data_IF_554180810142
#
_entry.id   IF_554180810142
#
_cell.length_a   1.000
_cell.length_b   1.000
_cell.length_c   1.000
_cell.angle_alpha   90.00
_cell.angle_beta   90.00
_cell.angle_gamma   90.00
#
_symmetry.space_group_name_H-M   'P 1'
#
loop_
_entity.id
_entity.type
_entity.pdbx_description
1 polymer ?
#
# COMPACT_ATOMS: atom_id res chain seq x y z
N UNK A 1 -73.68 -17.61 37.73
CA UNK A 1 -74.10 -16.44 37.71
C UNK A 1 -72.94 -15.58 37.66
N UNK A 2 -72.83 -14.25 36.30
CA UNK A 2 -72.03 -13.68 36.02
C UNK A 2 -72.38 -12.43 36.61
N UNK A 3 -70.79 -11.71 37.11
CA UNK A 3 -70.48 -10.43 37.20
C UNK A 3 -69.88 -9.73 36.08
N UNK A 4 -70.17 -9.00 34.94
CA UNK A 4 -69.98 -7.38 35.18
C UNK A 4 -68.91 -7.06 34.70
N UNK A 5 -68.51 -6.99 33.54
CA UNK A 5 -67.18 -5.47 32.74
C UNK A 5 -67.91 -4.69 33.03
N UNK A 6 -66.42 -3.92 34.06
CA UNK A 6 -66.56 -2.54 33.84
C UNK A 6 -65.18 -1.64 32.56
N UNK A 7 -66.00 -1.11 31.91
CA UNK A 7 -64.97 -0.47 31.22
C UNK A 7 -64.14 0.74 31.11
N UNK A 8 -63.25 0.73 31.68
CA UNK A 8 -62.13 2.13 31.93
C UNK A 8 -62.20 2.49 30.42
N UNK A 9 -61.97 3.74 30.14
CA UNK A 9 -61.79 4.65 29.69
C UNK A 9 -60.78 5.22 29.90
N UNK A 10 -59.50 5.29 28.34
CA UNK A 10 -58.42 5.96 28.72
C UNK A 10 -58.68 7.46 28.58
N UNK A 11 -57.94 8.45 29.25
CA UNK A 11 -58.14 9.70 29.29
C UNK A 11 -56.67 9.88 28.42
N UNK A 12 -56.86 10.53 27.19
CA UNK A 12 -55.67 11.08 26.31
C UNK A 12 -55.31 12.23 26.81
N UNK A 13 -54.18 12.68 27.32
CA UNK A 13 -53.58 13.53 27.63
C UNK A 13 -52.65 14.17 26.71
N UNK A 14 -53.37 14.82 26.02
CA UNK A 14 -52.35 15.66 24.28
C UNK A 14 -51.65 16.77 24.75
N UNK A 15 -50.57 16.18 24.94
CA UNK A 15 -49.75 17.28 25.55
C UNK A 15 -49.00 18.21 24.33
N UNK A 16 -49.41 19.32 24.31
CA UNK A 16 -49.17 20.17 23.13
C UNK A 16 -47.26 20.39 23.70
N UNK A 17 -46.94 19.73 22.67
CA UNK A 17 -45.25 20.08 22.30
C UNK A 17 -45.42 20.62 21.08
N UNK A 18 -44.49 22.13 21.41
CA UNK A 18 -44.36 23.14 20.44
C UNK A 18 -43.46 22.57 19.42
N UNK A 19 -43.29 22.99 18.06
CA UNK A 19 -42.62 22.60 17.29
C UNK A 19 -41.18 23.20 17.88
N UNK A 20 -39.85 22.23 18.40
CA UNK A 20 -38.97 22.30 18.46
C UNK A 20 -38.26 23.58 17.97
N UNK A 21 -37.36 24.72 17.76
CA UNK A 21 -36.65 25.02 17.05
C UNK A 21 -35.92 24.25 16.03
N UNK A 22 -36.06 23.92 14.77
CA UNK A 22 -35.45 23.46 13.84
C UNK A 22 -33.85 24.16 13.77
N UNK A 23 -32.77 23.56 14.91
CA UNK A 23 -31.74 23.86 14.69
C UNK A 23 -30.97 24.20 13.30
N UNK A 24 -30.58 24.66 12.43
CA UNK A 24 -30.25 25.16 11.09
C UNK A 24 -29.48 24.20 10.95
N UNK A 25 -28.92 23.21 10.37
CA UNK A 25 -28.07 22.35 9.74
C UNK A 25 -27.15 23.25 9.52
N UNK A 26 -26.22 22.89 9.90
CA UNK A 26 -25.08 23.31 10.28
C UNK A 26 -24.11 23.66 8.43
N UNK A 27 -23.90 24.59 7.87
CA UNK A 27 -23.40 24.16 6.48
C UNK A 27 -22.40 23.29 6.48
N UNK A 28 -22.85 22.47 4.91
CA UNK A 28 -22.62 21.73 4.67
C UNK A 28 -20.75 22.30 4.44
N UNK A 29 -19.84 21.45 4.84
CA UNK A 29 -18.24 21.76 4.80
C UNK A 29 -18.55 21.97 3.22
N UNK A 30 -17.66 22.45 1.87
CA UNK A 30 -17.41 22.10 1.17
C UNK A 30 -16.67 21.22 0.54
N UNK A 31 -16.51 19.87 -0.44
CA UNK A 31 -15.95 18.78 -0.68
C UNK A 31 -14.64 19.38 -0.75
N UNK A 32 -13.43 18.41 -0.37
CA UNK A 32 -12.12 18.92 -0.61
C UNK A 32 -11.82 18.58 -2.10
N UNK A 33 -10.73 19.28 -2.66
CA UNK A 33 -10.41 19.34 -3.92
C UNK A 33 -10.26 17.91 -4.32
N UNK A 34 -10.08 17.68 -5.71
CA UNK A 34 -10.11 16.09 -6.02
C UNK A 34 -8.29 16.02 -6.08
N UNK A 35 -7.75 16.88 -6.40
CA UNK A 35 -6.05 17.09 -6.38
C UNK A 35 -5.82 16.81 -5.02
N UNK A 36 -6.25 17.36 -4.24
CA UNK A 36 -6.02 17.44 -2.29
C UNK A 36 -6.44 15.90 -2.22
N UNK A 37 -7.46 15.28 -2.40
CA UNK A 37 -7.43 13.84 -1.70
C UNK A 37 -7.08 13.06 -2.43
N UNK A 38 -6.32 13.05 -3.21
CA UNK A 38 -5.42 12.24 -4.33
C UNK A 38 -4.28 12.47 -3.37
N UNK A 39 -3.65 13.79 -3.46
CA UNK A 39 -2.48 13.65 -2.73
C UNK A 39 -2.56 12.97 -1.70
N UNK A 40 -3.78 13.21 -0.68
CA UNK A 40 -3.65 12.55 0.31
C UNK A 40 -3.95 10.91 0.33
N UNK A 41 -4.03 10.58 -0.62
CA UNK A 41 -4.81 9.38 -0.44
C UNK A 41 -2.86 8.06 -0.57
N UNK A 42 -2.24 9.22 -1.89
CA UNK A 42 -0.63 8.94 -2.08
C UNK A 42 -0.06 9.29 -0.42
N UNK A 43 0.12 10.06 0.05
CA UNK A 43 0.96 10.82 1.28
C UNK A 43 0.04 9.29 2.20
N UNK A 44 -0.68 8.72 2.67
CA UNK A 44 -1.70 7.84 3.03
C UNK A 44 -0.35 6.44 3.12
N UNK A 45 -0.38 6.05 1.64
CA UNK A 45 -0.42 4.46 1.21
C UNK A 45 1.47 4.86 1.62
N UNK A 46 1.95 5.70 1.23
CA UNK A 46 3.94 6.29 1.78
C UNK A 46 4.25 6.52 2.78
N UNK A 47 3.25 7.03 3.46
CA UNK A 47 3.94 7.24 5.21
C UNK A 47 3.60 5.76 6.03
N UNK A 48 2.24 4.69 5.63
CA UNK A 48 2.00 3.85 6.07
C UNK A 48 3.65 2.26 5.39
N UNK A 49 3.71 2.77 4.36
CA UNK A 49 5.24 2.23 4.10
C UNK A 49 6.72 2.57 4.45
N UNK A 50 6.43 3.70 4.82
CA UNK A 50 7.36 4.46 5.95
C UNK A 50 7.62 3.73 7.73
N UNK A 51 6.39 3.46 8.23
CA UNK A 51 6.12 3.18 9.32
C UNK A 51 6.26 1.57 9.22
N UNK A 52 6.43 0.90 8.41
CA UNK A 52 6.55 -0.93 7.92
C UNK A 52 8.21 -0.53 7.48
N UNK A 53 8.69 -0.02 7.30
CA UNK A 53 10.16 -0.17 6.90
C UNK A 53 10.56 0.40 8.60
N UNK A 54 9.98 1.71 9.13
CA UNK A 54 11.06 1.98 10.43
C UNK A 54 10.42 1.04 11.32
N UNK A 55 9.42 0.04 11.43
CA UNK A 55 9.04 -1.20 12.57
C UNK A 55 10.15 -2.22 11.95
N UNK A 56 10.41 -2.63 10.46
CA UNK A 56 11.02 -3.57 10.18
C UNK A 56 12.79 -3.90 10.40
N UNK A 57 13.11 -2.62 10.42
CA UNK A 57 14.89 -2.46 10.48
C UNK A 57 15.45 -3.18 11.54
N UNK A 58 14.84 -2.90 12.35
CA UNK A 58 15.50 -3.23 13.73
C UNK A 58 16.32 -2.36 13.83
N UNK A 59 16.06 -0.97 13.84
CA UNK A 59 17.05 0.43 13.87
C UNK A 59 17.55 0.21 15.58
N UNK A 60 18.63 0.28 16.06
CA UNK A 60 19.36 0.28 16.75
C UNK A 60 18.75 2.16 17.52
N UNK A 61 19.15 2.72 18.92
CA UNK A 61 18.08 3.86 19.09
C UNK A 61 18.91 4.82 18.45
N UNK A 62 20.48 4.56 18.35
CA UNK A 62 21.48 5.80 17.93
C UNK A 62 20.91 5.95 16.26
N UNK A 63 20.75 4.84 15.31
CA UNK A 63 20.00 5.10 14.18
C UNK A 63 18.77 5.92 13.88
N UNK A 64 17.48 5.30 14.58
CA UNK A 64 16.48 5.88 14.85
C UNK A 64 16.33 7.42 14.76
N UNK A 65 17.74 7.74 15.67
CA UNK A 65 17.33 9.58 16.12
C UNK A 65 18.40 10.36 14.97
N UNK A 66 19.52 9.09 14.66
CA UNK A 66 20.05 9.71 13.30
C UNK A 66 19.04 10.22 12.01
N UNK A 67 18.65 8.75 11.68
CA UNK A 67 17.12 9.14 10.48
C UNK A 67 16.13 10.08 11.01
N UNK A 68 15.62 10.40 12.36
CA UNK A 68 14.77 10.93 12.45
C UNK A 68 15.51 12.59 12.25
N UNK A 69 16.50 12.85 12.27
CA UNK A 69 16.80 14.12 12.05
C UNK A 69 17.11 14.41 10.72
N UNK A 70 17.52 13.76 9.96
CA UNK A 70 17.52 13.15 8.77
C UNK A 70 16.19 14.02 7.83
N UNK A 71 14.98 12.86 8.40
CA UNK A 71 13.78 13.02 8.39
C UNK A 71 13.47 14.43 8.21
N UNK A 72 13.92 15.20 9.23
CA UNK A 72 13.53 16.59 9.76
C UNK A 72 13.50 17.73 9.30
N UNK A 73 14.78 17.43 8.19
CA UNK A 73 15.57 18.01 7.41
C UNK A 73 14.55 18.18 5.86
N UNK A 74 14.38 17.29 5.51
CA UNK A 74 13.24 16.60 4.55
C UNK A 74 11.89 17.66 4.79
N UNK A 75 11.11 17.06 6.15
CA UNK A 75 9.80 17.66 6.09
C UNK A 75 10.38 19.12 6.11
N UNK A 76 11.09 19.82 6.87
CA UNK A 76 10.89 21.24 6.49
C UNK A 76 11.23 21.52 4.91
N UNK A 77 11.24 21.54 4.07
CA UNK A 77 11.72 21.47 2.75
C UNK A 77 10.85 21.05 1.79
N UNK A 78 10.20 20.32 2.54
CA UNK A 78 8.51 19.53 1.37
C UNK A 78 7.03 20.26 1.81
N UNK A 79 6.01 20.38 1.07
CA UNK A 79 4.78 21.20 1.11
C UNK A 79 4.43 20.48 2.68
N UNK A 80 3.58 21.15 3.03
CA UNK A 80 2.82 20.63 4.35
C UNK A 80 2.07 19.22 4.23
N UNK A 81 2.00 18.97 5.42
CA UNK A 81 1.02 17.42 4.87
C UNK A 81 -0.05 17.64 4.82
N UNK A 82 -0.95 16.90 4.32
CA UNK A 82 -1.95 17.03 3.46
C UNK A 82 -3.47 16.72 4.57
N UNK A 83 -4.13 17.52 4.42
CA UNK A 83 -5.72 17.54 5.44
C UNK A 83 -6.07 16.13 5.09
N UNK A 84 -6.27 15.58 6.44
CA UNK A 84 -7.18 14.21 6.34
C UNK A 84 -8.30 14.01 6.95
N UNK A 85 -8.83 15.41 7.37
CA UNK A 85 -10.24 15.62 7.93
C UNK A 85 -11.01 15.63 7.21
N UNK A 86 -11.01 16.52 6.31
CA UNK A 86 -12.36 16.94 4.99
C UNK A 86 -13.31 16.18 4.60
N UNK A 87 -13.95 16.06 4.22
CA UNK A 87 -15.29 15.72 3.59
C UNK A 87 -14.83 15.17 2.22
N UNK A 88 -14.26 13.84 2.03
CA UNK A 88 -13.69 12.88 0.50
C UNK A 88 -15.09 12.50 0.08
N UNK A 89 -15.04 12.27 -1.19
CA UNK A 89 -15.44 11.18 -1.97
C UNK A 89 -15.91 10.06 -0.81
N UNK A 90 -17.54 9.60 -0.93
CA UNK A 90 -17.73 8.47 -0.21
C UNK A 90 -17.20 7.28 -0.21
N UNK A 91 -16.18 6.88 -1.82
CA UNK A 91 -15.69 5.97 -2.21
C UNK A 91 -14.26 6.05 -1.48
N UNK A 92 -13.89 7.24 -1.36
CA UNK A 92 -12.36 7.37 -0.63
C UNK A 92 -12.35 7.79 1.25
N UNK A 93 -13.61 7.86 1.40
CA UNK A 93 -13.56 8.39 2.81
C UNK A 93 -13.52 6.92 3.96
N UNK A 94 -14.16 5.94 2.81
CA UNK A 94 -13.99 4.15 3.57
C UNK A 94 -12.61 3.95 3.83
N UNK A 95 -11.42 4.02 2.66
CA UNK A 95 -10.11 3.69 2.25
C UNK A 95 -9.45 4.82 3.25
N UNK A 96 -9.88 5.90 3.31
CA UNK A 96 -8.52 6.74 4.20
C UNK A 96 -9.20 6.55 5.66
N UNK A 97 -10.47 6.41 5.84
CA UNK A 97 -10.62 5.34 7.36
C UNK A 97 -9.90 4.04 7.83
N UNK A 98 -9.80 3.12 6.94
CA UNK A 98 -9.26 2.03 6.79
C UNK A 98 -7.61 2.37 7.14
N UNK A 99 -7.05 3.15 6.12
CA UNK A 99 -5.66 3.67 6.36
C UNK A 99 -5.20 4.41 7.69
N UNK A 100 -6.11 5.42 8.09
CA UNK A 100 -5.91 5.98 9.45
C UNK A 100 -5.56 4.94 10.45
N UNK A 101 -6.62 3.99 10.55
CA UNK A 101 -6.58 3.13 11.79
C UNK A 101 -5.45 2.24 11.35
N UNK A 102 -5.34 1.52 10.57
CA UNK A 102 -3.98 1.11 10.05
C UNK A 102 -2.51 2.26 10.36
N UNK A 103 -2.87 2.96 10.27
CA UNK A 103 -1.47 4.40 10.93
C UNK A 103 -1.57 3.83 12.15
N UNK A 104 -2.66 4.40 12.78
CA UNK A 104 -2.73 4.50 14.48
C UNK A 104 -2.14 3.05 15.17
N UNK A 105 -2.81 2.23 14.47
CA UNK A 105 -2.38 0.29 15.19
C UNK A 105 -0.66 0.75 14.90
N UNK A 106 -0.35 0.97 13.79
CA UNK A 106 1.63 0.49 13.28
C UNK A 106 2.22 1.75 14.02
N UNK A 107 2.11 2.95 14.39
CA UNK A 107 2.46 3.89 15.28
C UNK A 107 2.69 3.50 16.73
N UNK A 108 1.48 3.18 17.05
CA UNK A 108 1.51 2.26 18.52
C UNK A 108 2.17 1.24 18.39
N UNK A 109 2.59 0.63 17.80
CA UNK A 109 3.13 -0.68 17.89
C UNK A 109 2.41 -2.02 17.78
N UNK A 110 1.10 -1.65 17.22
CA UNK A 110 -0.25 -2.49 17.47
C UNK A 110 -0.15 -4.02 16.52
N UNK A 111 -0.68 -5.20 16.59
CA UNK A 111 -0.64 -5.72 14.95
C UNK A 111 -2.22 -5.65 14.58
N UNK A 112 -1.93 -5.89 13.45
CA UNK A 112 -3.34 -5.50 12.46
C UNK A 112 -3.97 -6.88 12.48
N UNK A 113 -5.33 -7.20 13.11
CA UNK A 113 -6.36 -8.18 13.40
C UNK A 113 -6.48 -8.61 11.62
N UNK A 114 -7.26 -9.78 11.52
CA UNK A 114 -7.63 -10.44 10.28
C UNK A 114 -8.83 -9.20 9.58
N UNK A 115 -9.58 -8.93 10.59
CA UNK A 115 -10.71 -7.96 10.55
C UNK A 115 -10.17 -6.46 9.41
N UNK A 116 -9.19 -6.01 10.15
CA UNK A 116 -8.70 -4.39 9.83
C UNK A 116 -8.16 -5.14 8.37
N UNK A 117 -7.43 -6.14 8.47
CA UNK A 117 -6.30 -6.46 7.15
C UNK A 117 -7.55 -7.21 5.75
N UNK A 118 -8.73 -7.67 6.32
CA UNK A 118 -9.97 -7.49 5.34
C UNK A 118 -10.19 -6.22 5.32
N UNK A 119 -10.50 -5.46 5.28
CA UNK A 119 -11.03 -3.99 5.04
C UNK A 119 -10.06 -3.46 4.46
N UNK A 120 -8.81 -3.56 4.37
CA UNK A 120 -7.98 -2.87 3.82
C UNK A 120 -7.67 -3.63 2.59
N UNK A 121 -7.66 -4.61 2.16
CA UNK A 121 -7.60 -4.80 1.15
C UNK A 121 -8.54 -4.66 -0.12
N UNK A 122 -10.21 -5.09 0.69
CA UNK A 122 -11.35 -4.25 0.13
C UNK A 122 -10.68 -2.10 -0.53
N UNK A 123 -10.66 -1.50 0.55
CA UNK A 123 -9.68 -0.74 0.75
C UNK A 123 -9.32 -0.31 -0.80
N UNK A 124 -8.11 -1.08 -0.50
CA UNK A 124 -6.66 -1.14 -1.76
C UNK A 124 -7.55 -1.43 -3.05
N UNK A 125 -8.52 -2.23 -3.45
CA UNK A 125 -8.92 -2.38 -4.47
C UNK A 125 -9.85 -1.29 -4.86
N UNK A 126 -10.68 -0.61 -3.82
CA UNK A 126 -11.48 0.64 -3.90
C UNK A 126 -11.01 1.52 -4.53
N UNK A 127 -9.93 1.94 -4.12
CA UNK A 127 -8.74 3.03 -4.12
C UNK A 127 -7.92 2.80 -5.55
N UNK A 128 -7.46 1.74 -5.76
CA UNK A 128 -6.84 1.23 -6.92
C UNK A 128 -7.91 1.28 -8.67
N UNK A 129 -9.09 1.18 -7.84
CA UNK A 129 -10.30 1.47 -9.27
C UNK A 129 -10.35 2.92 -9.48
N UNK A 130 -10.69 3.52 -7.90
CA UNK A 130 -10.97 5.13 -8.66
C UNK A 130 -9.30 6.05 -8.63
N UNK A 131 -7.79 6.00 -8.64
CA UNK A 131 -6.54 5.82 -9.13
C UNK A 131 -6.44 5.35 -10.37
N UNK A 132 -7.01 4.68 -11.14
CA UNK A 132 -7.57 4.07 -12.53
C UNK A 132 -8.58 5.34 -13.32
N UNK A 133 -9.67 5.19 -12.79
CA UNK A 133 -10.22 6.15 -13.24
C UNK A 133 -9.89 7.40 -13.45
N UNK A 134 -9.15 7.86 -12.98
CA UNK A 134 -8.42 9.54 -12.88
C UNK A 134 -7.14 9.89 -13.65
N UNK A 135 -6.39 8.45 -14.22
CA UNK A 135 -5.47 8.26 -15.15
C UNK A 135 -5.50 9.29 -16.80
N UNK A 136 -4.98 10.12 -16.77
CA UNK A 136 -5.11 11.02 -17.95
C UNK A 136 -3.57 10.49 -18.49
N UNK A 137 -3.47 11.26 -19.72
CA UNK A 137 -2.41 11.58 -20.63
C UNK A 137 -1.10 12.09 -19.62
N UNK A 138 -0.10 12.26 -19.49
CA UNK A 138 0.83 13.53 -18.91
C UNK A 138 0.29 14.74 -19.26
N UNK A 139 0.52 15.46 -18.21
CA UNK A 139 0.13 17.01 -18.64
C UNK A 139 1.32 17.89 -17.79
N UNK A 140 2.56 18.44 -19.27
CA UNK A 140 3.60 19.07 -18.26
C UNK A 140 3.06 20.35 -18.00
N UNK A 141 1.95 20.84 -18.15
CA UNK A 141 1.52 21.98 -17.92
C UNK A 141 1.43 22.03 -16.07
N UNK A 142 0.97 20.43 -16.20
CA UNK A 142 0.78 20.52 -14.25
C UNK A 142 1.73 19.38 -13.40
N UNK A 143 1.69 19.64 -12.25
CA UNK A 143 2.62 19.23 -11.39
C UNK A 143 2.00 18.69 -10.17
N UNK A 144 2.61 17.28 -9.78
CA UNK A 144 2.64 16.34 -8.99
C UNK A 144 1.41 15.57 -9.39
N UNK A 145 0.33 15.60 -8.56
CA UNK A 145 -0.79 14.22 -8.87
C UNK A 145 -1.72 14.94 -9.96
N UNK A 146 -1.66 15.78 -10.07
CA UNK A 146 -2.78 16.40 -11.43
C UNK A 146 -1.92 16.41 -12.45
N UNK A 147 -0.45 15.89 -12.85
CA UNK A 147 -0.07 16.18 -14.12
C UNK A 147 -0.43 14.86 -14.70
N UNK A 148 -0.46 13.62 -13.83
CA UNK A 148 -1.62 12.48 -14.53
C UNK A 148 -2.78 12.33 -14.33
N UNK A 149 -3.52 12.88 -13.15
CA UNK A 149 -4.67 12.59 -12.74
C UNK A 149 -5.57 13.68 -12.68
N UNK A 150 -6.80 13.64 -13.29
CA UNK A 150 -8.16 14.29 -13.03
C UNK A 150 -9.30 14.15 -12.42
N UNK A 151 -10.35 14.30 -11.23
CA UNK A 151 -11.46 14.13 -11.07
C UNK A 151 -12.16 12.85 -11.93
N UNK A 152 -12.65 11.43 -11.37
CA UNK A 152 -13.25 10.76 -12.00
C UNK A 152 -14.25 11.27 -13.03
N UNK A 153 -14.98 12.20 -13.11
CA UNK A 153 -15.74 12.90 -13.55
C UNK A 153 -16.07 13.99 -14.52
N UNK A 154 -14.45 14.20 -14.83
CA UNK A 154 -14.20 14.98 -15.57
C UNK A 154 -13.95 14.19 -17.14
N UNK A 155 -14.39 15.11 -17.79
CA UNK A 155 -15.04 14.96 -19.44
C UNK A 155 -13.39 14.40 -20.42
N UNK A 156 -12.36 14.64 -19.81
CA UNK A 156 -11.28 13.89 -20.26
C UNK A 156 -10.45 12.95 -19.69
N UNK A 157 -10.97 12.24 -18.62
CA UNK A 157 -10.75 10.92 -17.98
C UNK A 157 -10.91 10.15 -18.65
N UNK A 158 -10.08 9.50 -19.99
CA UNK A 158 -9.53 8.30 -20.73
C UNK A 158 -11.42 7.59 -20.77
N UNK A 159 -12.19 7.13 -21.61
CA UNK A 159 -13.13 6.15 -21.88
C UNK A 159 -12.42 5.10 -22.00
N UNK A 160 -11.14 4.83 -21.04
CA UNK A 160 -11.23 3.55 -20.43
C UNK A 160 -12.70 3.12 -20.44
N UNK A 161 -13.37 2.29 -21.13
CA UNK A 161 -14.72 1.77 -21.39
C UNK A 161 -15.45 1.63 -19.72
N UNK A 162 -16.56 1.97 -19.36
CA UNK A 162 -17.32 1.05 -18.31
C UNK A 162 -17.02 0.32 -17.57
N UNK A 163 -16.60 -0.64 -18.06
CA UNK A 163 -15.62 -1.90 -17.57
C UNK A 163 -14.21 -1.79 -16.81
N UNK A 164 -14.12 -0.77 -16.27
CA UNK A 164 -12.88 -0.24 -15.77
C UNK A 164 -12.48 -0.95 -14.21
N UNK A 165 -13.54 -2.21 -13.88
CA UNK A 165 -13.44 -2.92 -12.77
C UNK A 165 -13.33 -5.00 -13.42
N UNK A 166 -13.54 -4.78 -14.80
CA UNK A 166 -13.53 -6.21 -15.55
C UNK A 166 -12.33 -6.17 -16.50
N UNK A 167 -12.17 -5.02 -17.04
CA UNK A 167 -11.16 -5.17 -18.54
C UNK A 167 -9.74 -4.59 -17.86
N UNK A 168 -8.57 -5.79 -18.14
CA UNK A 168 -7.04 -4.78 -17.97
C UNK A 168 -7.15 -3.37 -18.97
N UNK A 169 -6.84 -2.35 -18.02
CA UNK A 169 -6.38 -0.66 -18.58
C UNK A 169 -5.53 -1.34 -19.09
N UNK A 170 -5.31 -1.58 -20.23
CA UNK A 170 -3.91 -1.84 -21.07
C UNK A 170 -2.95 -0.36 -20.59
N UNK A 171 -2.42 -0.87 -19.70
CA UNK A 171 -1.05 0.00 -19.66
C UNK A 171 -0.46 0.65 -20.75
N UNK A 172 -0.65 1.49 -21.98
CA UNK A 172 0.13 1.40 -22.78
C UNK A 172 2.07 1.41 -22.61
N UNK A 173 2.39 1.05 -22.98
CA UNK A 173 3.66 0.58 -22.99
C UNK A 173 4.51 2.03 -22.88
N UNK A 174 4.83 2.60 -21.58
CA UNK A 174 5.59 3.51 -21.29
C UNK A 174 7.25 3.51 -21.40
N UNK A 175 7.42 4.34 -22.52
CA UNK A 175 9.36 4.06 -22.65
C UNK A 175 10.03 4.52 -21.60
N UNK A 176 11.34 4.14 -21.20
CA UNK A 176 11.73 4.98 -20.03
C UNK A 176 11.44 6.14 -19.43
N UNK A 177 12.02 7.26 -20.48
CA UNK A 177 11.56 8.39 -20.17
C UNK A 177 10.07 8.69 -19.55
N UNK A 178 8.96 8.42 -20.43
CA UNK A 178 7.81 8.57 -18.79
C UNK A 178 7.65 8.18 -18.06
N UNK A 179 8.39 6.85 -17.70
CA UNK A 179 8.21 6.43 -16.28
C UNK A 179 8.90 6.89 -15.28
N UNK A 180 10.10 7.63 -15.60
CA UNK A 180 11.46 8.33 -14.90
C UNK A 180 10.31 9.83 -14.99
N UNK A 181 9.18 10.42 -15.78
CA UNK A 181 8.47 11.85 -15.79
C UNK A 181 7.63 11.27 -14.59
N UNK A 182 6.75 10.07 -14.68
CA UNK A 182 5.76 9.59 -14.06
C UNK A 182 6.14 9.69 -12.26
N UNK A 183 7.31 8.59 -12.23
CA UNK A 183 8.02 8.81 -10.97
C UNK A 183 8.25 10.31 -10.73
N UNK A 184 8.58 11.31 -11.08
CA UNK A 184 9.43 12.29 -10.62
C UNK A 184 8.44 13.17 -10.54
N UNK A 185 7.35 12.93 -10.85
CA UNK A 185 5.84 13.64 -10.56
C UNK A 185 5.20 13.24 -9.53
N UNK A 186 5.14 11.79 -9.27
CA UNK A 186 4.58 11.13 -7.28
C UNK A 186 5.24 11.61 -6.77
N UNK A 187 6.70 11.80 -6.90
CA UNK A 187 7.62 12.54 -5.99
C UNK A 187 7.51 13.49 -5.90
N UNK A 188 7.74 14.39 -6.75
CA UNK A 188 7.31 16.09 -6.44
C UNK A 188 6.16 16.49 -5.59
N UNK A 189 4.72 15.37 -6.65
CA UNK A 189 3.40 15.72 -5.30
C UNK A 189 3.64 15.24 -3.74
N UNK A 190 4.39 14.72 -3.17
CA UNK A 190 4.44 14.28 -1.92
C UNK A 190 5.41 15.06 -1.33
N UNK A 191 6.62 15.27 -1.73
CA UNK A 191 7.96 15.93 -1.09
C UNK A 191 8.15 17.49 -1.62
N UNK A 192 6.76 18.05 -2.83
CA UNK A 192 7.95 19.26 -3.55
C UNK A 192 9.15 19.20 -4.55
N UNK A 193 9.53 19.90 -4.72
CA UNK A 193 10.75 19.88 -5.75
C UNK A 193 12.03 19.98 -4.79
N UNK A 194 11.58 21.32 -3.76
CA UNK A 194 12.98 21.16 -2.82
C UNK A 194 13.23 19.70 -1.66
N UNK A 195 11.93 19.17 -1.64
CA UNK A 195 11.58 18.27 -0.87
C UNK A 195 12.56 16.82 -1.39
N UNK A 196 12.24 16.99 -2.68
CA UNK A 196 13.08 15.95 -3.62
C UNK A 196 14.42 15.78 -4.18
N UNK A 197 15.06 17.27 -3.81
CA UNK A 197 16.31 17.37 -4.22
C UNK A 197 17.03 16.95 -2.74
N UNK A 198 16.50 17.77 -1.60
CA UNK A 198 16.99 17.62 -0.38
C UNK A 198 17.20 15.83 -0.06
N UNK A 199 15.97 14.89 -0.05
CA UNK A 199 16.27 13.65 -0.50
C UNK A 199 17.20 13.07 -1.12
N UNK A 200 17.55 13.71 -2.34
CA UNK A 200 18.44 13.41 -3.26
C UNK A 200 20.19 13.55 -2.45
N UNK A 201 19.87 14.66 -1.85
CA UNK A 201 21.59 15.29 -1.37
C UNK A 201 21.48 14.79 -0.36
N UNK A 202 20.81 14.14 0.64
CA UNK A 202 21.16 13.30 2.19
C UNK A 202 20.93 11.75 1.69
N UNK A 203 21.01 11.26 0.80
CA UNK A 203 20.57 9.89 -0.05
C UNK A 203 22.02 9.30 0.74
N UNK A 204 23.07 9.67 0.69
CA UNK A 204 24.49 8.98 0.73
C UNK A 204 24.74 9.09 2.34
N UNK A 205 24.02 10.18 3.00
CA UNK A 205 23.87 10.13 4.42
C UNK A 205 23.21 9.29 5.29
N UNK A 206 21.61 9.01 4.35
CA UNK A 206 21.11 8.09 4.76
C UNK A 206 21.59 6.53 5.01
N UNK A 207 22.12 6.68 3.85
CA UNK A 207 22.83 4.92 3.73
C UNK A 207 23.79 4.70 4.33
N UNK A 208 24.59 5.48 4.90
CA UNK A 208 25.54 5.86 6.07
C UNK A 208 25.22 5.88 7.41
N UNK A 209 23.62 5.76 7.54
CA UNK A 209 23.33 5.14 9.16
C UNK A 209 23.14 3.62 8.80
N UNK A 210 22.92 2.66 7.75
CA UNK A 210 22.16 1.76 7.76
C UNK A 210 23.29 0.46 7.76
N UNK A 211 23.23 -0.51 8.34
CA UNK A 211 23.95 -1.56 7.97
C UNK A 211 24.25 -2.43 6.83
N UNK A 212 24.72 -3.30 6.05
CA UNK A 212 25.18 -4.12 5.36
C UNK A 212 23.47 -5.20 5.11
N UNK A 213 23.09 -5.32 6.18
CA UNK A 213 21.59 -6.42 6.12
C UNK A 213 20.65 -5.54 5.89
N UNK A 214 20.77 -4.43 6.53
CA UNK A 214 19.21 -3.28 6.69
C UNK A 214 19.50 -2.63 4.72
N UNK A 215 20.84 -2.58 4.65
CA UNK A 215 20.63 -2.05 2.96
C UNK A 215 19.96 -3.20 2.07
N UNK A 216 20.42 -4.33 1.91
CA UNK A 216 19.73 -5.41 1.27
C UNK A 216 18.41 -5.67 1.44
N UNK A 217 17.90 -5.77 3.02
CA UNK A 217 16.30 -5.52 2.82
C UNK A 217 15.46 -4.23 2.55
N UNK A 218 16.35 -3.28 2.18
CA UNK A 218 15.74 -1.96 1.70
C UNK A 218 15.74 -2.36 0.18
N UNK A 219 16.99 -2.88 -0.30
CA UNK A 219 16.62 -2.97 -1.97
C UNK A 219 15.71 -3.83 -1.96
N UNK A 220 15.41 -4.93 -1.73
CA UNK A 220 14.36 -5.63 -1.56
C UNK A 220 12.98 -5.26 -1.35
N UNK A 221 12.73 -3.60 -0.76
CA UNK A 221 12.04 -3.66 0.12
C UNK A 221 10.78 -3.01 -0.73
N UNK A 222 9.15 -3.41 -0.97
CA UNK A 222 8.28 -2.95 -1.65
C UNK A 222 6.96 -2.98 -0.44
N UNK A 223 6.75 -1.70 -1.38
CA UNK A 223 5.49 -0.44 -0.77
C UNK A 223 4.49 -1.24 -0.36
N UNK A 224 4.51 -1.68 1.26
CA UNK A 224 2.97 -2.27 2.01
C UNK A 224 2.15 -1.18 2.49
N UNK A 225 1.38 -1.48 2.97
CA UNK A 225 0.53 -0.73 3.66
C UNK A 225 0.28 -1.51 5.25
N UNK A 226 0.21 -2.73 5.03
CA UNK A 226 0.05 -3.70 6.03
C UNK A 226 1.05 -4.61 6.09
N UNK A 227 2.35 -4.48 7.17
CA UNK A 227 3.12 -5.06 7.26
C UNK A 227 2.99 -6.85 7.22
N UNK A 228 4.04 -8.06 6.88
CA UNK A 228 3.69 -9.50 6.97
C UNK A 228 3.08 -9.34 8.74
N UNK A 229 2.88 -10.92 9.01
CA UNK A 229 2.49 -11.00 10.26
C UNK A 229 3.54 -11.62 10.99
N UNK A 230 4.42 -11.78 10.56
CA UNK A 230 6.03 -12.39 11.36
C UNK A 230 6.89 -11.08 10.96
N UNK A 231 6.91 -10.12 11.91
CA UNK A 231 8.33 -9.30 11.24
C UNK A 231 9.47 -9.45 12.61
N UNK A 232 9.26 -11.15 12.93
CA UNK A 232 10.04 -10.94 13.91
C UNK A 232 12.12 -11.27 12.69
N UNK A 233 11.82 -11.85 11.58
CA UNK A 233 12.71 -12.13 10.91
C UNK A 233 12.84 -10.36 10.13
N UNK A 234 14.23 -10.23 10.11
CA UNK A 234 14.89 -8.87 9.69
C UNK A 234 14.89 -8.79 7.97
N UNK A 235 14.78 -10.25 7.20
CA UNK A 235 14.40 -10.36 5.89
C UNK A 235 13.28 -9.88 5.36
N UNK A 236 12.13 -9.70 6.07
CA UNK A 236 10.93 -9.43 5.92
C UNK A 236 10.56 -8.36 5.84
N UNK A 237 11.63 -7.14 5.73
CA UNK A 237 10.91 -5.90 5.66
C UNK A 237 10.37 -5.42 4.15
N UNK A 238 9.25 -5.49 4.69
CA UNK A 238 8.15 -4.97 3.46
C UNK A 238 7.83 -5.64 3.06
N UNK A 239 6.63 -5.57 1.53
CA UNK A 239 5.96 -7.05 1.05
C UNK A 239 6.98 -7.84 0.03
N UNK A 240 8.20 -8.11 0.58
CA UNK A 240 8.91 -9.08 0.14
C UNK A 240 7.59 -10.21 0.55
N UNK A 241 6.98 -10.32 -0.73
CA UNK A 241 6.07 -11.26 -0.68
C UNK A 241 6.42 -12.60 0.28
N UNK A 242 5.50 -12.86 1.27
CA UNK A 242 5.97 -13.67 2.38
C UNK A 242 5.82 -14.60 1.54
N UNK A 243 6.92 -15.69 1.45
CA UNK A 243 6.81 -16.59 0.60
C UNK A 243 5.27 -17.81 0.58
N UNK A 244 4.85 -17.55 2.10
CA UNK A 244 3.90 -18.17 2.52
C UNK A 244 2.33 -17.69 1.64
N UNK A 245 2.02 -17.04 1.02
CA UNK A 245 1.33 -16.34 -0.27
C UNK A 245 1.22 -17.51 -0.82
N UNK A 246 2.34 -17.06 -1.48
CA UNK A 246 2.97 -17.64 -2.96
C UNK A 246 3.13 -19.34 -2.59
N UNK A 247 3.80 -19.70 -1.44
CA UNK A 247 3.39 -21.50 -0.66
C UNK A 247 1.87 -22.00 -0.69
N UNK A 248 0.98 -21.05 -0.50
CA UNK A 248 -0.51 -20.95 0.04
C UNK A 248 -0.78 -21.47 -1.24
N UNK A 249 -0.84 -20.29 -2.32
CA UNK A 249 -1.02 -20.57 -3.78
C UNK A 249 -0.46 -21.78 -4.21
N UNK A 250 0.52 -22.41 -4.08
CA UNK A 250 0.96 -23.39 -4.86
C UNK A 250 0.57 -25.00 -4.06
N UNK A 251 0.23 -24.67 -2.42
CA UNK A 251 -0.62 -25.38 -1.70
C UNK A 251 -1.74 -25.71 -2.49
N UNK A 252 -2.67 -24.50 -2.86
CA UNK A 252 -4.05 -24.73 -3.36
C UNK A 252 -4.28 -25.28 -4.88
N UNK A 253 -3.11 -24.85 -5.89
CA UNK A 253 -2.60 -25.53 -7.20
C UNK A 253 -2.34 -27.20 -6.93
N UNK A 254 -1.88 -27.82 -6.04
CA UNK A 254 -1.68 -29.12 -5.50
C UNK A 254 -3.00 -29.97 -5.49
N UNK A 255 -3.95 -29.29 -4.40
CA UNK A 255 -5.60 -29.26 -4.33
C UNK A 255 -6.58 -29.69 -5.77
N UNK A 256 -5.83 -28.91 -6.92
CA UNK A 256 -6.68 -28.71 -7.74
C UNK A 256 -6.79 -30.26 -8.53
N UNK A 257 -8.28 -30.80 -9.39
CA UNK A 257 -8.20 -32.28 -9.73
C UNK A 257 -7.64 -31.99 -11.03
N UNK A 258 -6.86 -33.37 -11.95
CA UNK A 258 -6.17 -32.99 -12.88
C UNK A 258 -7.08 -33.30 -14.03
N UNK A 259 -8.20 -32.94 -14.01
CA UNK A 259 -9.02 -33.02 -14.77
C UNK A 259 -9.45 -30.80 -15.01
N UNK A 260 -9.24 -30.33 -14.13
CA UNK A 260 -9.63 -29.42 -14.24
C UNK A 260 -8.29 -28.38 -14.26
N UNK A 261 -6.73 -29.09 -14.02
CA UNK A 261 -5.48 -28.45 -13.78
C UNK A 261 -5.20 -27.83 -15.28
N UNK A 262 -5.57 -28.13 -16.52
CA UNK A 262 -5.41 -27.66 -17.71
C UNK A 262 -5.75 -26.10 -17.33
N UNK A 263 -7.13 -26.01 -17.23
CA UNK A 263 -7.89 -24.66 -17.62
C UNK A 263 -7.34 -23.80 -16.21
N UNK A 264 -7.06 -24.02 -15.22
CA UNK A 264 -6.90 -23.49 -13.95
C UNK A 264 -5.33 -23.19 -14.45
N UNK A 265 -4.46 -23.82 -14.65
CA UNK A 265 -3.36 -23.34 -15.19
C UNK A 265 -2.96 -22.45 -16.07
N UNK A 266 -3.81 -22.62 -17.18
CA UNK A 266 -3.93 -21.32 -18.15
C UNK A 266 -4.14 -19.84 -17.74
N UNK A 267 -5.30 -19.91 -16.61
CA UNK A 267 -5.37 -18.37 -15.71
C UNK A 267 -4.62 -18.15 -15.18
N UNK A 268 -3.54 -18.97 -14.02
CA UNK A 268 -2.35 -18.50 -13.37
C UNK A 268 -1.41 -17.95 -14.44
N UNK A 269 -1.14 -19.01 -15.84
CA UNK A 269 -0.42 -18.59 -16.75
C UNK A 269 -0.79 -16.80 -17.44
N UNK A 270 -1.80 -16.81 -17.33
CA UNK A 270 -2.44 -15.36 -17.88
C UNK A 270 -2.10 -14.26 -17.18
N UNK A 271 -2.42 -14.77 -15.85
CA UNK A 271 -1.97 -13.77 -14.84
C UNK A 271 -0.54 -13.39 -14.63
N UNK A 272 0.58 -14.71 -14.84
CA UNK A 272 2.26 -14.16 -14.52
C UNK A 272 2.00 -13.32 -15.54
N UNK A 273 1.80 -13.80 -17.02
CA UNK A 273 2.07 -12.88 -18.21
C UNK A 273 1.26 -11.33 -17.95
N UNK A 274 -0.04 -11.30 -17.45
CA UNK A 274 -0.20 -9.85 -17.17
C UNK A 274 0.69 -9.24 -15.79
N UNK A 275 1.43 -10.02 -15.16
CA UNK A 275 2.14 -9.34 -14.07
C UNK A 275 3.68 -8.88 -15.13
N UNK A 276 4.09 -9.65 -15.81
CA UNK A 276 5.49 -9.70 -16.30
C UNK A 276 5.13 -8.30 -17.45
N UNK A 277 4.03 -8.09 -17.76
CA UNK A 277 3.76 -6.60 -18.62
C UNK A 277 3.91 -5.94 -17.68
N UNK A 278 3.37 -5.91 -16.12
CA UNK A 278 3.39 -4.58 -15.51
C UNK A 278 4.45 -4.36 -14.52
N UNK A 279 5.41 -5.44 -14.13
CA UNK A 279 6.32 -5.35 -13.96
C UNK A 279 7.64 -4.98 -14.99
N UNK A 280 7.74 -5.09 -16.25
CA UNK A 280 8.57 -5.05 -16.93
C UNK A 280 7.91 -4.59 -18.36
N UNK A 281 7.10 -3.87 -18.56
CA UNK A 281 6.43 -3.04 -19.46
C UNK A 281 7.51 -2.49 -20.77
N UNK A 282 7.24 -3.25 -21.62
CA UNK A 282 8.04 -3.12 -22.98
C UNK A 282 8.46 -4.57 -22.91
N UNK A 283 8.62 -5.68 -22.65
CA UNK A 283 9.21 -7.06 -22.48
C UNK A 283 8.38 -7.46 -23.56
N UNK A 284 9.29 -8.02 -24.88
CA UNK A 284 9.10 -9.01 -25.92
C UNK A 284 8.46 -10.27 -25.84
N UNK A 285 7.78 -10.36 -26.71
CA UNK A 285 7.29 -12.03 -26.89
C UNK A 285 7.75 -12.81 -26.19
N UNK A 286 9.55 -12.86 -26.29
CA UNK A 286 9.97 -14.25 -26.33
C UNK A 286 10.19 -14.10 -24.85
N UNK A 287 10.67 -13.03 -24.37
CA UNK A 287 10.25 -12.84 -22.63
C UNK A 287 9.36 -13.32 -22.50
N UNK A 288 8.17 -12.94 -22.05
CA UNK A 288 7.08 -13.18 -21.61
C UNK A 288 6.74 -14.58 -21.43
N UNK A 289 6.78 -15.22 -22.76
CA UNK A 289 6.56 -16.56 -22.69
C UNK A 289 7.98 -17.39 -22.33
N UNK A 290 9.13 -16.39 -21.79
CA UNK A 290 10.25 -17.95 -21.25
C UNK A 290 9.42 -17.43 -19.77
N UNK A 291 9.02 -16.81 -19.66
CA UNK A 291 8.64 -16.23 -17.88
C UNK A 291 7.66 -17.37 -17.33
N UNK A 292 6.70 -16.91 -18.64
CA UNK A 292 5.37 -18.10 -18.41
C UNK A 292 6.08 -19.02 -18.66
N UNK A 293 6.08 -20.13 -19.27
CA UNK A 293 6.74 -21.30 -19.42
C UNK A 293 7.36 -21.35 -17.88
N UNK A 294 8.37 -21.14 -17.58
CA UNK A 294 8.97 -21.43 -15.92
C UNK A 294 8.00 -21.01 -14.84
N UNK A 295 7.32 -20.13 -15.25
CA UNK A 295 6.07 -20.01 -13.81
C UNK A 295 5.27 -21.51 -13.92
N UNK A 296 4.72 -21.42 -15.26
CA UNK A 296 4.18 -23.33 -15.57
C UNK A 296 5.47 -24.53 -14.76
N UNK A 297 6.65 -24.33 -15.04
CA UNK A 297 6.98 -25.41 -14.70
C UNK A 297 7.17 -25.83 -13.37
N UNK A 298 7.13 -24.31 -12.47
CA UNK A 298 7.31 -24.01 -11.27
C UNK A 298 5.86 -25.03 -10.52
N UNK A 299 4.96 -24.35 -10.99
CA UNK A 299 3.19 -24.97 -10.67
C UNK A 299 3.34 -26.48 -10.70
N UNK A 300 4.01 -27.01 -11.75
CA UNK A 300 3.87 -28.44 -12.49
C UNK A 300 4.59 -28.98 -11.90
N UNK A 301 5.70 -28.53 -11.02
CA UNK A 301 6.59 -29.71 -10.05
C UNK A 301 6.09 -29.23 -8.87
N UNK A 302 5.50 -28.61 -8.54
CA UNK A 302 4.65 -28.33 -6.88
C UNK A 302 3.63 -29.59 -7.13
N UNK A 303 2.52 -29.21 -7.73
CA UNK A 303 1.57 -30.64 -8.50
C UNK A 303 2.25 -31.57 -8.40
N UNK A 304 3.61 -32.54 -8.90
CA UNK A 304 3.92 -33.30 -9.26
C UNK A 304 4.70 -33.75 -7.91
N UNK A 305 5.15 -33.43 -6.82
CA UNK A 305 6.04 -33.55 -5.57
C UNK A 305 5.35 -34.15 -4.66
N UNK A 306 5.18 -35.33 -4.38
CA UNK A 306 5.16 -35.77 -3.22
C UNK A 306 4.27 -34.58 -1.72
N UNK A 307 3.99 -35.11 -0.82
CA UNK A 307 3.52 -33.97 0.64
C UNK A 307 4.95 -34.04 1.52
N UNK A 308 5.35 -34.99 1.35
CA UNK A 308 6.90 -34.77 2.21
C UNK A 308 7.68 -33.65 1.14
N UNK A 309 7.66 -33.95 0.04
CA UNK A 309 9.02 -33.77 -0.94
C UNK A 309 8.52 -31.99 -1.02
N UNK A 310 7.03 -31.94 -1.29
CA UNK A 310 6.78 -30.75 -1.26
C UNK A 310 6.78 -29.51 -0.16
N UNK A 311 6.45 -29.94 1.19
CA UNK A 311 6.62 -29.08 2.34
C UNK A 311 8.27 -28.77 2.83
N UNK A 312 9.12 -29.57 1.83
CA UNK A 312 10.53 -29.39 1.94
C UNK A 312 10.93 -28.10 0.96
N UNK A 313 10.34 -28.27 -0.25
CA UNK A 313 10.84 -27.60 -1.24
C UNK A 313 9.83 -26.42 -1.52
N UNK A 314 8.64 -26.77 -0.66
CA UNK A 314 7.80 -25.24 -1.08
C UNK A 314 8.11 -23.48 -1.06
N UNK A 315 9.37 -23.24 0.19
CA UNK A 315 9.69 -22.30 0.39
C UNK A 315 10.92 -21.65 -1.02
N UNK A 316 11.08 -22.73 -1.18
CA UNK A 316 12.30 -22.23 -2.76
C UNK A 316 11.59 -22.50 -4.04
N UNK A 317 10.25 -23.23 -4.17
CA UNK A 317 9.27 -23.03 -5.11
C UNK A 317 9.10 -21.24 -5.32
N UNK A 318 8.42 -21.23 -4.26
CA UNK A 318 7.77 -19.87 -3.78
C UNK A 318 8.84 -18.96 -4.15
N UNK A 319 10.43 -18.84 -3.51
CA UNK A 319 11.28 -17.52 -3.41
C UNK A 319 11.44 -17.82 -5.14
N UNK A 320 11.47 -19.56 -6.12
CA UNK A 320 11.90 -19.14 -7.70
C UNK A 320 10.59 -18.40 -8.35
N UNK A 321 9.32 -18.47 -8.05
CA UNK A 321 8.02 -17.49 -8.36
C UNK A 321 8.40 -15.89 -8.02
N UNK A 322 8.83 -15.62 -7.32
CA UNK A 322 9.23 -14.53 -6.70
C UNK A 322 10.35 -13.97 -7.57
N UNK A 323 11.37 -14.72 -7.83
CA UNK A 323 12.61 -14.05 -9.10
C UNK A 323 12.47 -14.17 -10.17
N UNK A 324 11.26 -15.00 -10.49
CA UNK A 324 10.64 -14.72 -11.99
C UNK A 324 9.96 -13.53 -12.58
N UNK A 325 9.04 -13.20 -11.51
CA UNK A 325 8.16 -12.17 -11.87
C UNK A 325 8.90 -10.54 -11.12
N UNK A 326 10.30 -11.11 -11.02
CA UNK A 326 11.13 -9.42 -10.48
C UNK A 326 11.34 -9.27 -11.57
N UNK A 327 11.51 -7.48 -11.71
CA UNK A 327 12.07 -7.25 -12.80
C UNK A 327 13.95 -7.18 -12.53
N UNK A 328 14.27 -7.52 -14.34
CA UNK A 328 15.73 -7.78 -14.16
C UNK A 328 16.40 -6.72 -14.20
N UNK A 329 16.38 -5.42 -14.40
CA UNK A 329 17.11 -4.06 -14.20
C UNK A 329 17.67 -4.20 -12.75
N UNK A 330 18.82 -4.59 -12.62
CA UNK A 330 19.74 -3.94 -11.14
C UNK A 330 19.29 -2.83 -11.12
N UNK A 331 18.67 -1.93 -9.66
CA UNK A 331 18.84 -1.04 -9.33
C UNK A 331 20.45 -0.71 -9.28
N UNK A 332 20.56 0.81 -9.82
CA UNK A 332 22.14 0.76 -9.72
C UNK A 332 22.29 1.53 -8.58
N UNK A 333 23.80 1.40 -7.29
CA UNK A 333 23.41 2.16 -6.49
C UNK A 333 23.11 3.59 -5.55
N UNK A 334 23.02 4.44 -6.84
CA UNK A 334 22.90 5.54 -6.65
C UNK A 334 21.01 5.58 -6.58
N UNK A 335 20.52 4.43 -7.77
CA UNK A 335 19.30 4.60 -7.45
C UNK A 335 18.55 3.77 -5.81
N UNK A 336 19.32 2.50 -5.72
CA UNK A 336 18.86 2.08 -4.11
C UNK A 336 19.25 2.83 -2.82
N UNK A 337 19.91 3.82 -3.02
CA UNK A 337 20.64 4.57 -1.76
C UNK A 337 19.35 5.63 -1.92
N UNK A 338 18.68 6.40 -3.38
CA UNK A 338 17.37 7.10 -3.60
C UNK A 338 16.52 6.62 -2.57
N UNK A 339 16.69 5.42 -3.19
CA UNK A 339 14.53 4.79 -2.85
C UNK A 339 14.85 4.17 -1.69
N UNK A 340 16.08 4.50 -0.73
CA UNK A 340 16.08 4.14 0.89
C UNK A 340 15.96 5.39 1.33
N UNK A 341 16.55 6.82 0.75
CA UNK A 341 15.84 7.57 1.30
C UNK A 341 14.78 8.13 1.23
N UNK A 342 14.45 7.83 -0.22
CA UNK A 342 12.89 8.54 -0.51
C UNK A 342 12.01 7.66 0.66
N UNK A 343 11.70 6.56 0.95
CA UNK A 343 10.60 5.66 1.64
C UNK A 343 11.23 5.95 3.59
N UNK A 344 12.68 6.40 3.92
CA UNK A 344 12.83 6.55 5.04
C UNK A 344 12.70 8.21 5.73
N UNK A 345 12.51 8.92 4.76
CA UNK A 345 12.27 10.25 5.20
C UNK A 345 10.83 11.13 4.38
N UNK A 346 9.88 9.99 3.97
CA UNK A 346 8.42 10.88 3.77
C UNK A 346 8.32 11.61 4.57
N UNK A 347 8.03 12.29 4.16
CA UNK A 347 7.09 13.82 5.49
C UNK A 347 6.28 12.74 5.99
N UNK A 348 6.79 13.49 7.60
CA UNK A 348 5.99 12.80 8.43
C UNK A 348 6.77 11.79 8.93
N UNK A 349 7.49 11.06 8.38
CA UNK A 349 8.62 10.26 9.15
C UNK A 349 8.92 10.72 10.33
N UNK A 350 9.17 11.70 10.98
CA UNK A 350 9.14 11.93 12.03
C UNK A 350 8.84 11.24 13.35
N UNK A 351 7.12 11.32 13.48
CA UNK A 351 6.80 10.75 14.04
C UNK A 351 6.97 9.51 14.38
N UNK A 352 7.29 8.31 13.37
CA UNK A 352 7.31 7.27 13.16
C UNK A 352 8.38 6.91 14.06
N UNK A 353 9.72 7.66 14.15
CA UNK A 353 10.81 7.70 14.70
C UNK A 353 10.80 7.94 15.72
N UNK A 354 10.04 9.17 16.35
CA UNK A 354 10.00 9.75 17.84
C UNK A 354 8.63 8.32 18.29
N UNK A 355 8.02 7.58 17.45
CA UNK A 355 7.11 6.55 18.55
C UNK A 355 8.49 5.41 18.65
N UNK A 356 9.11 5.10 17.76
CA UNK A 356 10.21 3.91 17.85
C UNK A 356 10.91 4.29 19.10
N UNK A 357 11.65 5.22 19.11
CA UNK A 357 12.64 5.89 20.28
C UNK A 357 11.72 5.37 20.99
N UNK A 358 10.67 6.22 21.82
CA UNK A 358 9.65 6.15 22.68
C UNK A 358 10.03 4.62 23.34
N UNK A 359 9.59 3.57 22.16
CA UNK A 359 9.70 2.38 22.59
C UNK A 359 11.19 1.78 23.31
N UNK A 360 11.99 1.79 22.27
CA UNK A 360 13.21 1.27 22.51
C UNK A 360 14.02 1.65 24.09
N UNK A 361 13.46 3.37 24.52
CA UNK A 361 13.50 3.38 25.69
C UNK A 361 13.01 3.02 26.61
N UNK A 362 11.14 2.36 26.69
CA UNK A 362 10.74 1.89 27.47
C UNK A 362 11.19 0.68 26.97
N UNK A 363 12.10 -0.28 26.34
CA UNK A 363 12.51 -1.93 26.84
C UNK A 363 13.77 -1.51 27.40
N UNK A 364 14.52 -0.49 27.05
CA UNK A 364 15.86 -0.45 27.78
C UNK A 364 15.78 -0.10 29.41
N UNK A 365 14.79 0.55 29.61
CA UNK A 365 14.11 0.46 31.09
C UNK A 365 13.38 -0.47 31.67
N UNK A 366 12.97 -1.75 30.89
CA UNK A 366 12.12 -2.75 31.40
C UNK A 366 13.35 -3.29 32.23
N UNK A 367 12.99 -3.99 33.44
CA UNK A 367 13.83 -4.98 34.16
C UNK A 367 14.32 -5.96 33.44
N UNK A 368 15.35 -6.21 33.30
CA UNK A 368 15.84 -7.67 33.04
C UNK A 368 15.13 -8.74 33.48
N UNK A 369 14.77 -9.48 33.13
CA UNK A 369 13.84 -10.51 33.80
C UNK A 369 14.86 -11.77 34.76
N UNK A 370 14.83 -11.55 35.65
CA UNK A 370 15.68 -12.97 36.39
C UNK A 370 16.09 -13.96 36.17
#
# INVERSE_FOLDING_TARGET
>A
MKPSLFAMVPVLLVLAAGPAPLEGAAPSAAPVPWDEQNRAMGYLILHLSNINVVNGLNLSRDQAVALRDVARQVQATSPALPDLTGPYRPDLAEVRDAYLEVRRRLLAGEEIDDALRQRVARARTTESAVVRLSITAPDAARAGCAHCHQAPEAPDVRTLGADAYRGGVQQVARDPADRKAVFVAHSEGLLGKRGLVTVALLAGKVDGILTGAQKAGLAEFSCCIIPPKDMSDPSRIGQAESGEQTVEHLRQAREIPDALWPAVRRMILERAEALTVAVAPGADQDRKQAVRDRVGDVYDRARAAGDVDFEIDKHALAAELADLLRPETPQGDNQRRFMAAYFLTVPGAVEAYDRLIERLDAQAAAPTGP
#
